data_IF_641150316118
#
_entry.id   IF_641150316118
#
_cell.length_a   1.000
_cell.length_b   1.000
_cell.length_c   1.000
_cell.angle_alpha   90.00
_cell.angle_beta   90.00
_cell.angle_gamma   90.00
#
_symmetry.space_group_name_H-M   'P 1'
#
loop_
_entity.id
_entity.type
_entity.pdbx_description
1 polymer ?
#
# COMPACT_ATOMS: atom_id res chain seq x y z
N UNK A 1 -56.21 6.81 -12.99
CA UNK A 1 -55.53 6.66 -12.17
C UNK A 1 -54.99 5.34 -11.25
N UNK A 2 -53.93 5.33 -11.87
CA UNK A 2 -53.42 4.12 -10.94
C UNK A 2 -52.36 4.48 -10.04
N UNK A 3 -52.62 4.10 -9.02
CA UNK A 3 -51.92 4.02 -7.72
C UNK A 3 -49.99 2.82 -8.06
N UNK A 4 -48.93 3.42 -7.92
CA UNK A 4 -47.82 2.97 -8.47
C UNK A 4 -47.62 2.56 -6.85
N UNK A 5 -47.82 0.95 -6.19
CA UNK A 5 -47.46 0.63 -4.57
C UNK A 5 -45.95 0.69 -4.90
N UNK A 6 -44.79 1.25 -4.45
CA UNK A 6 -43.41 1.27 -4.20
C UNK A 6 -43.40 -0.05 -3.28
N UNK A 7 -43.19 -1.53 -3.46
CA UNK A 7 -43.00 -1.99 -2.63
C UNK A 7 -41.32 -1.85 -1.60
N UNK A 8 -41.57 -1.38 -0.19
CA UNK A 8 -40.44 -1.30 0.26
C UNK A 8 -39.55 -2.73 0.29
N UNK A 9 -38.59 -3.22 0.00
CA UNK A 9 -38.22 -4.24 0.36
C UNK A 9 -37.46 -4.15 1.20
N UNK A 10 -38.00 -5.30 2.01
CA UNK A 10 -36.93 -5.49 3.78
C UNK A 10 -35.69 -6.43 3.25
N UNK A 11 -35.02 -5.51 3.45
CA UNK A 11 -33.30 -6.62 3.62
C UNK A 11 -33.55 -7.51 4.17
N UNK A 12 -33.13 -8.77 3.97
CA UNK A 12 -33.18 -9.79 5.67
C UNK A 12 -32.45 -9.72 5.60
N UNK A 13 -31.50 -9.76 7.21
CA UNK A 13 -30.37 -10.04 7.55
C UNK A 13 -29.36 -11.14 6.88
N UNK A 14 -28.21 -10.73 6.67
CA UNK A 14 -27.39 -12.46 6.10
C UNK A 14 -27.01 -12.94 7.19
N UNK A 15 -27.87 -13.86 7.03
CA UNK A 15 -27.62 -15.16 8.39
C UNK A 15 -27.54 -16.27 7.43
N UNK A 16 -25.68 -16.06 6.80
CA UNK A 16 -25.29 -16.87 6.94
C UNK A 16 -24.55 -17.52 8.61
N UNK A 17 -24.72 -17.80 9.62
CA UNK A 17 -24.52 -18.75 10.33
C UNK A 17 -23.20 -19.71 9.29
N UNK A 18 -22.43 -19.30 8.82
CA UNK A 18 -21.18 -19.96 8.93
C UNK A 18 -20.38 -20.25 10.25
N UNK A 19 -20.94 -21.82 10.65
CA UNK A 19 -20.14 -22.20 11.61
C UNK A 19 -18.50 -21.70 11.86
N UNK A 20 -18.07 -20.69 12.45
CA UNK A 20 -17.05 -20.16 12.89
C UNK A 20 -16.99 -20.68 14.37
N UNK A 21 -17.47 -21.82 14.54
CA UNK A 21 -17.22 -22.46 15.91
C UNK A 21 -15.54 -22.42 16.27
N UNK A 22 -15.42 -21.15 17.18
CA UNK A 22 -14.47 -21.90 18.01
C UNK A 22 -13.15 -22.30 17.95
N UNK A 23 -12.62 -21.79 16.78
CA UNK A 23 -10.92 -21.88 16.61
C UNK A 23 -10.22 -20.62 16.88
N UNK A 24 -9.49 -20.84 18.26
CA UNK A 24 -8.95 -19.41 18.43
C UNK A 24 -7.72 -19.68 17.62
N UNK A 25 -7.92 -18.44 16.74
CA UNK A 25 -7.00 -18.21 16.04
C UNK A 25 -5.65 -18.05 16.72
N UNK A 26 -5.09 -18.98 16.61
CA UNK A 26 -3.55 -18.85 16.83
C UNK A 26 -2.48 -17.65 15.89
N UNK A 27 -3.12 -16.36 15.84
CA UNK A 27 -1.86 -15.71 15.30
C UNK A 27 -0.69 -15.51 15.74
N UNK A 28 0.23 -16.19 14.68
CA UNK A 28 1.38 -15.97 15.57
C UNK A 28 1.82 -14.14 15.36
N UNK A 29 2.49 -13.83 17.01
CA UNK A 29 2.97 -12.69 17.94
C UNK A 29 3.55 -11.73 15.95
N UNK A 30 3.09 -10.58 16.03
CA UNK A 30 3.74 -9.86 14.90
C UNK A 30 3.37 -9.73 13.79
N UNK A 31 2.12 -10.35 13.18
CA UNK A 31 2.03 -10.31 12.00
C UNK A 31 1.11 -9.07 11.53
N UNK A 32 1.65 -8.97 10.52
CA UNK A 32 1.07 -7.07 10.31
C UNK A 32 -0.53 -7.99 9.50
N UNK A 33 -1.36 -7.05 10.15
CA UNK A 33 -2.97 -6.81 9.15
C UNK A 33 -3.26 -6.40 7.86
N UNK A 34 -3.65 -6.27 7.10
CA UNK A 34 -3.92 -6.13 5.56
C UNK A 34 -5.42 -5.92 5.53
N UNK A 35 -5.93 -4.70 5.27
CA UNK A 35 -7.58 -5.02 4.88
C UNK A 35 -7.42 -4.00 3.52
N UNK A 36 -8.07 -4.99 2.49
CA UNK A 36 -8.03 -3.80 1.66
C UNK A 36 -8.69 -4.98 -0.08
N UNK A 37 -8.65 -4.86 -1.17
CA UNK A 37 -8.84 -4.93 -2.47
C UNK A 37 -8.01 -6.86 -2.78
N UNK A 38 -8.82 -7.59 -3.29
CA UNK A 38 -7.99 -8.65 -3.88
C UNK A 38 -8.73 -8.53 -5.36
N UNK A 39 -8.34 -8.13 -6.83
CA UNK A 39 -8.67 -7.69 -7.70
C UNK A 39 -8.34 -8.49 -9.22
N UNK A 40 -9.25 -9.13 -10.20
CA UNK A 40 -8.20 -9.37 -10.77
C UNK A 40 -8.43 -8.80 -12.03
N UNK A 41 -7.25 -8.35 -12.52
CA UNK A 41 -6.94 -7.55 -13.73
C UNK A 41 -6.92 -8.35 -15.27
N UNK A 42 -7.77 -7.94 -16.14
CA UNK A 42 -7.69 -8.67 -17.59
C UNK A 42 -6.38 -7.48 -18.37
N UNK A 43 -5.63 -7.72 -18.72
CA UNK A 43 -5.01 -6.59 -19.72
C UNK A 43 -5.58 -7.16 -20.81
N UNK A 44 -5.90 -6.65 -21.97
CA UNK A 44 -5.95 -6.70 -23.70
C UNK A 44 -5.18 -6.32 -24.37
N UNK A 45 -4.28 -6.50 -25.05
CA UNK A 45 -2.99 -5.50 -26.03
C UNK A 45 -3.37 -5.94 -27.43
N UNK A 46 -3.65 -5.09 -28.37
CA UNK A 46 -4.04 -5.49 -29.61
C UNK A 46 -2.61 -5.38 -30.96
N UNK A 47 -2.40 -6.51 -31.58
CA UNK A 47 -1.13 -6.76 -32.40
C UNK A 47 -1.44 -5.69 -33.52
N UNK A 48 -2.18 -5.29 -33.74
CA UNK A 48 -2.65 -3.93 -34.87
C UNK A 48 -3.52 -3.03 -33.98
N UNK A 49 -3.65 -2.15 -34.81
CA UNK A 49 -4.48 -1.18 -34.65
C UNK A 49 -5.51 -1.59 -34.18
N UNK A 50 -6.51 -1.40 -33.63
CA UNK A 50 -8.34 -2.12 -33.37
C UNK A 50 -9.16 -0.69 -33.53
N UNK A 51 -9.75 -0.84 -34.47
CA UNK A 51 -11.34 -0.40 -35.07
C UNK A 51 -12.24 -0.71 -34.67
N UNK A 52 -13.54 0.41 -33.98
CA UNK A 52 -14.21 0.09 -33.80
C UNK A 52 -15.55 -0.80 -34.18
N UNK A 53 -15.94 -1.54 -33.30
CA UNK A 53 -16.70 -2.57 -33.97
C UNK A 53 -16.47 -3.75 -34.72
N UNK A 54 -15.31 -4.55 -34.46
CA UNK A 54 -14.05 -5.46 -35.40
C UNK A 54 -13.90 -5.85 -33.74
N UNK A 55 -13.04 -7.53 -33.68
CA UNK A 55 -12.04 -7.92 -33.47
C UNK A 55 -11.25 -8.57 -33.75
N UNK A 56 -10.37 -7.95 -33.25
CA UNK A 56 -8.45 -8.05 -33.64
C UNK A 56 -7.43 -9.22 -33.15
N UNK A 57 -6.45 -9.79 -33.67
CA UNK A 57 -5.90 -10.66 -33.16
C UNK A 57 -4.95 -9.67 -32.21
N UNK A 58 -4.49 -9.97 -30.73
CA UNK A 58 -3.91 -9.63 -29.79
C UNK A 58 -3.68 -10.55 -29.20
N UNK A 59 -3.02 -10.22 -27.65
CA UNK A 59 -2.98 -10.83 -26.41
C UNK A 59 -3.82 -10.65 -25.11
N UNK A 60 -4.10 -11.31 -24.60
CA UNK A 60 -5.15 -10.97 -23.61
C UNK A 60 -4.57 -11.75 -22.06
N UNK A 61 -4.10 -11.12 -21.13
CA UNK A 61 -3.79 -11.98 -19.82
C UNK A 61 -3.99 -11.62 -18.42
N UNK A 62 -4.23 -12.56 -17.95
CA UNK A 62 -4.91 -12.32 -16.54
C UNK A 62 -4.13 -11.92 -15.30
N UNK A 63 -4.56 -10.98 -15.12
CA UNK A 63 -2.94 -10.41 -13.92
C UNK A 63 -3.55 -10.35 -12.76
N UNK A 64 -2.95 -10.58 -11.16
CA UNK A 64 -3.41 -10.42 -9.90
C UNK A 64 -3.53 -9.29 -10.07
N UNK A 65 -4.07 -8.27 -9.54
CA UNK A 65 -4.47 -6.99 -8.78
C UNK A 65 -5.12 -6.56 -7.61
N UNK A 66 -5.23 -5.77 -7.39
CA UNK A 66 -5.58 -5.22 -5.70
C UNK A 66 -4.21 -4.87 -4.83
N UNK A 67 -4.78 -3.66 -4.72
CA UNK A 67 -3.29 -2.77 -4.11
C UNK A 67 -3.04 -3.99 -2.30
N UNK A 68 -4.01 -4.35 -1.66
CA UNK A 68 -3.99 -4.77 -0.50
C UNK A 68 -3.76 -6.32 -0.57
N UNK A 69 -4.02 -6.92 -1.67
CA UNK A 69 -3.79 -7.90 -1.98
C UNK A 69 -2.07 -8.27 -2.40
N UNK A 70 -1.76 -7.03 -3.68
CA UNK A 70 -0.19 -7.29 -4.28
C UNK A 70 1.25 -6.82 -2.75
N UNK A 71 0.27 -6.10 -2.16
CA UNK A 71 1.56 -5.99 -0.21
C UNK A 71 1.73 -6.85 0.39
N UNK A 72 0.40 -7.95 0.33
CA UNK A 72 0.32 -8.84 1.41
C UNK A 72 1.44 -10.34 0.40
N UNK A 73 0.87 -10.31 -0.94
CA UNK A 73 1.77 -11.15 -1.59
C UNK A 73 3.62 -10.88 -1.46
N UNK A 74 3.73 -9.65 -1.48
CA UNK A 74 5.09 -9.22 -1.92
C UNK A 74 5.70 -9.56 -0.54
N UNK A 75 4.89 -9.33 0.57
CA UNK A 75 5.24 -9.63 2.03
C UNK A 75 5.52 -10.92 1.95
N UNK A 76 4.49 -12.02 1.88
CA UNK A 76 4.73 -13.17 1.82
C UNK A 76 6.12 -13.66 1.39
N UNK A 77 6.10 -13.47 -0.02
CA UNK A 77 7.45 -14.31 -0.65
C UNK A 77 8.28 -13.56 -0.03
N UNK A 78 9.01 -12.29 0.48
CA UNK A 78 10.15 -11.70 1.51
C UNK A 78 9.54 -13.14 2.69
N UNK A 79 9.19 -13.59 2.84
CA UNK A 79 9.29 -14.83 4.22
C UNK A 79 8.20 -14.35 5.66
N UNK A 80 7.44 -12.63 5.58
CA UNK A 80 6.19 -12.72 6.24
C UNK A 80 5.08 -13.06 6.33
N UNK A 81 4.38 -13.10 7.44
CA UNK A 81 3.14 -13.56 7.40
C UNK A 81 1.86 -12.94 7.31
N UNK A 82 1.56 -12.18 6.32
CA UNK A 82 0.27 -10.96 6.47
C UNK A 82 -0.39 -11.40 6.87
N UNK A 83 -1.21 -10.81 7.56
CA UNK A 83 -3.20 -11.34 8.20
C UNK A 83 -3.93 -10.65 7.13
N UNK A 84 -4.69 -10.91 6.43
CA UNK A 84 -5.54 -10.41 4.86
C UNK A 84 -6.79 -10.82 5.22
N UNK A 85 -7.82 -9.05 5.65
CA UNK A 85 -9.18 -8.99 5.08
C UNK A 85 -9.55 -8.77 3.92
N UNK A 86 -10.27 -9.19 3.34
CA UNK A 86 -10.74 -8.91 1.98
C UNK A 86 -12.28 -10.08 1.64
N UNK A 87 -12.63 -9.44 0.57
CA UNK A 87 -13.79 -10.10 -0.01
C UNK A 87 -14.08 -10.90 -1.28
N UNK A 88 -14.35 -11.63 -1.80
CA UNK A 88 -14.27 -12.21 -3.23
C UNK A 88 -15.62 -12.94 -3.92
N UNK A 89 -15.80 -13.64 -4.63
CA UNK A 89 -16.97 -14.49 -5.42
C UNK A 89 -16.56 -15.94 -5.34
N UNK A 90 -17.62 -16.78 -5.39
CA UNK A 90 -17.43 -17.92 -5.42
C UNK A 90 -17.43 -18.00 -7.49
N UNK A 91 -17.28 -17.03 -7.93
CA UNK A 91 -16.99 -16.99 -9.41
C UNK A 91 -14.97 -17.38 -9.77
N UNK A 92 -15.44 -17.20 -11.12
CA UNK A 92 -14.00 -17.90 -11.73
C UNK A 92 -12.99 -16.78 -11.32
N UNK A 93 -13.20 -15.60 -11.35
CA UNK A 93 -12.13 -14.70 -11.16
C UNK A 93 -11.60 -14.80 -9.47
N UNK A 94 -12.98 -14.94 -8.62
CA UNK A 94 -12.34 -15.57 -7.08
C UNK A 94 -11.47 -16.95 -7.20
N UNK A 95 -12.18 -17.67 -7.86
CA UNK A 95 -10.99 -19.24 -7.93
C UNK A 95 -9.98 -18.97 -8.02
N UNK A 96 -9.63 -17.92 -8.86
CA UNK A 96 -8.56 -18.16 -9.52
C UNK A 96 -7.14 -17.45 -8.74
N UNK A 97 -8.25 -16.26 -8.10
CA UNK A 97 -6.99 -15.41 -7.38
C UNK A 97 -7.06 -16.47 -5.77
N UNK A 98 -7.96 -17.39 -5.25
CA UNK A 98 -7.53 -17.84 -4.13
C UNK A 98 -6.61 -19.23 -4.33
N UNK A 99 -6.69 -19.44 -5.40
CA UNK A 99 -6.00 -21.11 -5.72
C UNK A 99 -4.32 -20.37 -5.91
N UNK A 100 -3.99 -19.43 -6.66
CA UNK A 100 -2.86 -18.36 -6.40
C UNK A 100 -2.52 -17.71 -4.94
N UNK A 101 -3.24 -17.59 -3.96
CA UNK A 101 -3.04 -17.19 -3.34
C UNK A 101 -2.48 -18.21 -1.99
N UNK A 102 -3.26 -19.49 -2.19
CA UNK A 102 -2.78 -20.43 -1.65
C UNK A 102 -1.65 -21.12 -1.99
N UNK A 103 -1.45 -21.38 -3.65
CA UNK A 103 0.10 -21.71 -4.09
C UNK A 103 1.22 -20.85 -3.11
N UNK A 104 0.94 -19.49 -3.19
CA UNK A 104 2.02 -18.31 -2.37
C UNK A 104 2.04 -18.86 -1.09
N UNK A 105 1.37 -20.01 -0.34
CA UNK A 105 1.68 -20.16 1.48
C UNK A 105 0.62 -19.31 2.08
N UNK A 106 -0.09 -18.60 1.74
CA UNK A 106 -0.80 -17.30 2.46
C UNK A 106 -1.98 -17.95 2.77
N UNK A 107 -2.70 -17.95 4.04
CA UNK A 107 -3.63 -18.60 4.67
C UNK A 107 -5.53 -17.67 4.16
N UNK A 108 -6.10 -18.40 3.57
CA UNK A 108 -7.39 -17.70 2.41
C UNK A 108 -8.35 -18.00 3.58
N UNK A 109 -8.78 -18.65 4.82
CA UNK A 109 -9.57 -19.50 5.48
C UNK A 109 -10.38 -18.52 6.12
N UNK A 110 -9.61 -17.37 6.84
CA UNK A 110 -10.56 -16.69 7.78
C UNK A 110 -10.74 -15.36 7.56
N UNK A 111 -9.72 -14.48 7.11
CA UNK A 111 -9.82 -13.00 6.76
C UNK A 111 -10.46 -12.84 5.18
N UNK A 112 -10.96 -13.57 4.83
CA UNK A 112 -11.25 -13.06 2.93
C UNK A 112 -12.94 -13.94 3.17
N UNK A 113 -13.49 -13.09 3.22
CA UNK A 113 -15.01 -13.63 2.86
C UNK A 113 -15.18 -13.98 1.57
N UNK A 114 -16.02 -15.48 1.41
CA UNK A 114 -16.20 -15.65 0.29
C UNK A 114 -17.80 -15.70 0.45
N UNK A 115 -18.93 -15.61 -0.59
CA UNK A 115 -20.12 -15.87 -1.16
C UNK A 115 -20.46 -15.46 -2.33
N UNK A 116 -21.60 -16.04 -2.75
CA UNK A 116 -21.74 -16.56 -4.04
C UNK A 116 -22.96 -15.21 -4.10
N UNK A 117 -23.10 -14.47 -3.47
CA UNK A 117 -24.08 -13.67 -4.08
C UNK A 117 -23.09 -11.91 -4.03
N UNK A 118 -21.14 -12.18 -3.53
CA UNK A 118 -20.50 -11.41 -4.04
C UNK A 118 -20.09 -11.86 -5.75
N UNK A 119 -20.05 -10.31 -6.33
CA UNK A 119 -18.81 -11.03 -7.83
C UNK A 119 -17.79 -10.23 -7.43
N UNK A 120 -16.63 -11.34 -7.47
CA UNK A 120 -15.12 -11.00 -7.00
C UNK A 120 -14.77 -9.68 -8.33
N UNK A 121 -14.04 -8.41 -7.54
CA UNK A 121 -13.67 -7.20 -8.34
C UNK A 121 -12.58 -7.68 -9.36
N UNK A 122 -13.21 -7.20 -10.69
CA UNK A 122 -12.19 -6.98 -12.27
C UNK A 122 -12.43 -5.61 -12.46
N UNK A 123 -11.18 -5.87 -12.60
CA UNK A 123 -10.52 -4.43 -13.74
C UNK A 123 -10.29 -4.94 -15.24
N UNK A 124 -10.34 -4.34 -15.97
CA UNK A 124 -10.70 -4.82 -17.45
C UNK A 124 -9.65 -3.24 -18.42
N UNK A 125 -8.52 -3.63 -18.96
CA UNK A 125 -8.08 -2.53 -19.12
C UNK A 125 -7.54 -3.02 -20.90
N UNK A 126 -7.92 -2.43 -22.01
CA UNK A 126 -7.39 -2.43 -23.24
C UNK A 126 -6.37 -1.88 -23.84
N UNK A 127 -5.76 -1.91 -23.79
CA UNK A 127 -4.40 -0.86 -24.53
C UNK A 127 -4.33 -0.75 -25.82
N UNK A 128 -3.60 0.12 -26.28
CA UNK A 128 -3.73 1.09 -27.77
C UNK A 128 -2.12 -0.09 -28.29
N UNK A 129 -1.96 -0.33 -29.27
CA UNK A 129 -0.26 -0.71 -29.79
C UNK A 129 1.14 0.07 -29.46
N UNK A 130 0.61 0.69 -28.85
CA UNK A 130 2.10 1.77 -27.94
C UNK A 130 1.87 1.19 -26.33
N UNK A 131 1.13 0.45 -26.11
CA UNK A 131 0.95 -0.01 -24.59
C UNK A 131 0.37 0.99 -23.40
N UNK A 132 0.12 2.21 -23.81
CA UNK A 132 -1.05 2.96 -23.39
C UNK A 132 -2.54 2.39 -23.19
N UNK A 133 -2.98 2.94 -22.02
CA UNK A 133 -4.68 2.35 -21.65
C UNK A 133 -5.14 3.43 -22.64
N UNK A 134 -5.88 2.46 -23.58
CA UNK A 134 -7.08 2.79 -24.74
C UNK A 134 -8.32 3.27 -24.05
N UNK A 135 -8.76 2.01 -23.40
CA UNK A 135 -9.78 1.92 -22.38
C UNK A 135 -9.68 1.30 -21.43
N UNK A 136 -10.41 1.25 -19.97
CA UNK A 136 -10.98 0.82 -19.14
C UNK A 136 -12.02 0.37 -18.63
N UNK A 137 -12.45 -0.78 -17.87
CA UNK A 137 -13.62 -0.79 -17.18
C UNK A 137 -13.26 -1.40 -15.74
N UNK A 138 -14.13 -1.04 -15.01
CA UNK A 138 -13.70 -1.29 -12.99
C UNK A 138 -15.17 -1.91 -12.72
N UNK A 139 -15.45 -3.28 -12.27
CA UNK A 139 -16.34 -3.92 -11.30
C UNK A 139 -15.53 -4.02 -9.83
N UNK A 140 -15.75 -2.97 -9.03
CA UNK A 140 -15.09 -2.85 -7.92
C UNK A 140 -15.79 -2.73 -7.31
N UNK A 141 -17.41 -2.67 -7.08
CA UNK A 141 -18.05 -1.97 -5.99
C UNK A 141 -18.20 -2.93 -4.81
N UNK A 142 -18.23 -4.53 -5.07
CA UNK A 142 -17.69 -5.63 -3.99
C UNK A 142 -16.98 -5.57 -2.67
N UNK A 143 -16.11 -4.74 -2.57
CA UNK A 143 -15.24 -4.25 -1.90
C UNK A 143 -15.93 -3.09 -0.89
N UNK A 144 -16.60 -2.19 -1.73
CA UNK A 144 -16.88 -0.88 -0.77
C UNK A 144 -18.54 -1.81 -0.14
N UNK A 145 -19.19 -2.53 -0.71
CA UNK A 145 -20.54 -3.41 -0.29
C UNK A 145 -20.16 -4.58 1.09
N UNK A 146 -19.28 -5.28 0.35
CA UNK A 146 -19.12 -6.47 1.42
C UNK A 146 -17.97 -6.80 2.21
N UNK A 147 -17.55 -5.37 2.08
CA UNK A 147 -16.02 -5.18 3.76
C UNK A 147 -16.79 -4.01 4.42
N UNK A 148 -17.83 -4.92 4.95
CA UNK A 148 -18.03 -3.80 6.08
C UNK A 148 -17.64 -3.93 7.53
N UNK A 149 -18.04 -2.62 8.59
CA UNK A 149 -17.84 -2.41 9.47
C UNK A 149 -17.60 -3.89 10.65
N UNK A 150 -18.93 -4.61 10.34
CA UNK A 150 -19.33 -5.67 11.04
C UNK A 150 -17.99 -6.96 10.85
N UNK A 151 -17.82 -7.04 9.64
CA UNK A 151 -16.91 -8.03 9.22
C UNK A 151 -15.44 -7.97 9.60
N UNK A 152 -15.09 -6.02 9.51
CA UNK A 152 -13.87 -5.81 9.86
C UNK A 152 -13.41 -6.17 11.23
N UNK A 153 -14.72 -5.52 11.86
CA UNK A 153 -14.93 -5.43 13.77
C UNK A 153 -14.40 -7.01 14.05
N UNK A 154 -15.06 -8.05 13.47
CA UNK A 154 -15.15 -9.41 13.88
C UNK A 154 -13.47 -9.58 14.21
N UNK A 155 -12.39 -9.26 13.44
CA UNK A 155 -10.86 -9.34 13.45
C UNK A 155 -9.89 -8.24 14.60
N UNK A 156 -11.24 -7.94 15.08
CA UNK A 156 -10.60 -7.06 16.11
C UNK A 156 -8.96 -7.59 17.24
N UNK A 157 -9.52 -8.83 17.51
CA UNK A 157 -8.39 -9.29 18.27
C UNK A 157 -7.54 -9.87 17.75
N UNK A 158 -7.00 -9.74 16.60
CA UNK A 158 -6.41 -10.01 15.84
C UNK A 158 -4.95 -8.68 15.52
N UNK A 159 -5.04 -7.70 16.20
CA UNK A 159 -4.36 -6.32 16.12
C UNK A 159 -3.79 -6.10 17.27
N UNK A 160 -4.09 -6.38 18.80
CA UNK A 160 -3.09 -5.84 19.43
C UNK A 160 -1.67 -6.80 19.48
N UNK A 161 -1.37 -7.43 18.75
CA UNK A 161 0.04 -8.10 18.19
C UNK A 161 0.42 -7.74 17.16
N UNK A 162 -0.55 -7.09 16.10
CA UNK A 162 0.37 -6.69 14.95
C UNK A 162 1.12 -5.27 15.08
N UNK A 163 2.12 -5.20 14.59
CA UNK A 163 3.19 -3.98 14.32
C UNK A 163 2.06 -3.04 13.75
N UNK A 164 1.69 -3.17 12.81
CA UNK A 164 1.30 -2.22 11.76
C UNK A 164 -0.35 -2.86 11.62
N UNK A 165 -1.12 -2.26 11.28
CA UNK A 165 -2.70 -1.92 10.42
C UNK A 165 -2.25 -1.36 9.33
N UNK A 166 -2.64 -2.14 7.77
CA UNK A 166 -2.86 -1.53 6.40
C UNK A 166 -3.97 -1.55 5.94
N UNK A 167 -4.47 -0.39 5.35
CA UNK A 167 -5.51 -0.22 5.03
C UNK A 167 -5.39 0.33 3.37
N UNK A 168 -6.14 -0.24 2.45
CA UNK A 168 -6.09 0.22 1.26
C UNK A 168 -7.90 1.38 1.00
N UNK A 169 -7.74 2.35 0.22
CA UNK A 169 -8.30 3.56 0.25
C UNK A 169 -9.92 2.55 -0.36
N UNK A 170 -9.40 1.33 -0.98
CA UNK A 170 -10.79 0.94 -1.48
C UNK A 170 -12.06 0.43 -0.79
N UNK A 171 -11.86 0.95 0.73
CA UNK A 171 -12.61 0.48 1.26
C UNK A 171 -14.26 1.63 1.36
N UNK A 172 -15.04 1.45 1.70
CA UNK A 172 -15.92 2.40 2.01
C UNK A 172 -15.98 3.45 3.29
N UNK A 173 -16.30 4.51 3.34
CA UNK A 173 -15.84 5.40 4.19
C UNK A 173 -16.25 4.51 5.59
N UNK A 174 -17.35 4.13 6.18
CA UNK A 174 -17.69 3.88 7.12
C UNK A 174 -16.97 2.33 7.55
N UNK A 175 -16.42 1.68 6.37
CA UNK A 175 -15.40 -0.05 6.73
C UNK A 175 -14.01 0.55 6.64
N UNK A 176 -13.83 1.97 6.39
CA UNK A 176 -12.35 3.15 6.32
C UNK A 176 -12.34 3.26 8.68
N UNK A 177 -13.66 3.86 8.18
CA UNK A 177 -13.48 4.56 9.74
C UNK A 177 -13.44 3.62 11.06
N UNK A 178 -14.15 2.35 10.57
CA UNK A 178 -14.23 1.19 11.54
C UNK A 178 -12.89 0.66 11.31
N UNK A 179 -12.13 0.16 10.30
CA UNK A 179 -10.86 -0.01 10.61
C UNK A 179 -9.76 0.88 11.27
N UNK A 180 -9.59 2.02 10.72
CA UNK A 180 -8.63 2.83 11.35
C UNK A 180 -9.03 2.60 13.03
N UNK A 181 -10.15 3.18 13.61
CA UNK A 181 -10.92 3.64 14.98
C UNK A 181 -10.15 2.46 15.38
N UNK A 182 -11.07 1.12 15.23
CA UNK A 182 -10.21 -0.27 15.86
C UNK A 182 -8.61 -0.15 16.44
N UNK A 183 -8.24 0.05 14.76
CA UNK A 183 -6.57 0.18 15.02
C UNK A 183 -6.49 1.37 16.25
N UNK A 184 -6.47 2.48 15.90
CA UNK A 184 -6.42 3.13 16.67
C UNK A 184 -6.33 3.21 18.57
N UNK A 185 -7.88 2.71 18.86
CA UNK A 185 -8.11 1.96 20.03
C UNK A 185 -7.53 0.97 20.89
N UNK A 186 -6.79 0.02 19.74
CA UNK A 186 -5.50 -1.07 20.11
C UNK A 186 -4.06 -0.65 20.14
N UNK A 187 -3.90 0.88 20.18
CA UNK A 187 -2.83 1.39 19.92
C UNK A 187 -1.83 0.86 19.01
N UNK A 188 -2.51 0.38 17.80
CA UNK A 188 -1.97 -0.14 16.41
C UNK A 188 -1.36 0.88 15.38
N UNK A 189 -0.47 1.51 15.39
CA UNK A 189 0.04 2.00 13.60
C UNK A 189 -0.70 1.59 12.54
N UNK A 190 -1.45 2.74 12.03
CA UNK A 190 -2.30 2.40 10.96
C UNK A 190 -1.47 3.21 9.49
N UNK A 191 -1.06 2.02 8.73
CA UNK A 191 -0.66 2.73 7.56
C UNK A 191 -2.33 2.48 6.26
N UNK A 192 -1.68 4.31 5.67
CA UNK A 192 -2.64 4.23 4.82
C UNK A 192 -2.22 4.49 3.19
N UNK A 193 -3.20 3.21 2.32
CA UNK A 193 -2.35 3.37 0.66
C UNK A 193 -3.51 3.84 0.26
N UNK A 194 -3.29 5.46 -0.60
CA UNK A 194 -3.81 5.64 -1.24
C UNK A 194 -4.48 5.18 -2.20
N UNK A 195 -4.03 4.26 -3.42
CA UNK A 195 -4.37 3.98 -4.15
C UNK A 195 -5.10 4.36 -5.88
N UNK A 196 -5.42 5.48 -5.83
CA UNK A 196 -5.64 6.33 -6.86
C UNK A 196 -5.81 7.99 -6.15
N UNK A 197 -5.76 8.81 -7.06
CA UNK A 197 -5.83 9.95 -7.18
C UNK A 197 -7.36 10.18 -6.60
N UNK A 198 -8.18 9.39 -6.98
CA UNK A 198 -10.01 9.91 -6.92
C UNK A 198 -9.91 9.48 -4.63
N UNK A 199 -9.50 7.89 -5.01
CA UNK A 199 -9.55 7.67 -3.54
C UNK A 199 -8.50 7.83 -2.85
N UNK A 200 -7.71 8.57 -2.74
CA UNK A 200 -6.50 9.32 -1.75
C UNK A 200 -7.26 10.54 -0.91
N UNK A 201 -8.47 11.12 -1.54
CA UNK A 201 -9.24 11.99 -0.87
C UNK A 201 -10.01 11.37 0.12
N UNK A 202 -9.77 10.15 0.22
CA UNK A 202 -10.51 9.42 1.54
C UNK A 202 -9.89 9.56 3.35
N UNK A 203 -8.58 9.93 2.78
CA UNK A 203 -7.89 10.37 4.02
C UNK A 203 -9.08 11.43 4.78
N UNK A 204 -9.49 12.58 4.19
CA UNK A 204 -9.96 12.66 4.95
C UNK A 204 -11.12 12.15 6.09
N UNK A 205 -11.30 11.33 5.74
CA UNK A 205 -12.59 10.45 6.85
C UNK A 205 -11.72 9.96 8.10
N UNK A 206 -10.42 9.69 7.89
CA UNK A 206 -9.73 9.18 8.99
C UNK A 206 -8.43 9.60 9.59
N UNK A 207 -8.21 10.67 9.05
CA UNK A 207 -6.84 10.90 9.40
C UNK A 207 -6.13 11.28 10.62
N UNK A 208 -7.08 11.47 11.35
CA UNK A 208 -6.76 11.81 12.79
C UNK A 208 -6.27 10.11 13.63
N UNK A 209 -6.46 8.83 12.75
CA UNK A 209 -6.28 7.88 13.19
C UNK A 209 -5.21 7.36 12.33
N UNK A 210 -4.42 8.03 11.22
CA UNK A 210 -3.58 7.44 10.49
C UNK A 210 -1.93 7.70 10.68
N UNK A 211 -1.16 6.87 10.73
CA UNK A 211 0.37 7.31 11.26
C UNK A 211 1.32 7.60 10.18
N UNK A 212 0.66 6.15 9.02
CA UNK A 212 1.75 6.61 7.75
C UNK A 212 1.36 6.68 6.78
N UNK A 213 1.26 7.77 5.66
CA UNK A 213 0.78 7.16 3.82
C UNK A 213 2.06 7.38 3.25
N UNK A 214 1.83 6.55 1.77
CA UNK A 214 2.36 6.39 0.90
C UNK A 214 2.58 6.73 -0.48
N UNK A 215 1.83 8.13 -0.59
CA UNK A 215 1.53 8.61 -1.92
C UNK A 215 2.49 9.07 -2.98
N UNK A 216 2.07 8.83 -4.62
CA UNK A 216 2.45 9.13 -5.32
C UNK A 216 2.55 10.82 -5.39
N UNK A 217 3.16 11.66 -6.28
CA UNK A 217 2.93 13.23 -6.39
C UNK A 217 0.84 13.39 -6.59
N UNK A 218 0.62 12.92 -7.90
CA UNK A 218 -0.66 13.63 -7.74
C UNK A 218 -1.81 12.94 -6.99
N UNK A 219 -1.75 11.82 -6.31
CA UNK A 219 -2.16 10.95 -4.85
C UNK A 219 -2.06 12.02 -3.66
N UNK A 220 -0.80 12.52 -3.09
CA UNK A 220 -0.46 13.78 -2.35
C UNK A 220 -1.53 15.39 -1.91
N UNK A 221 -0.94 15.17 -3.79
CA UNK A 221 -2.06 16.59 -3.98
C UNK A 221 -3.46 16.46 -3.67
N UNK A 222 -3.90 15.11 -3.93
CA UNK A 222 -5.21 14.87 -3.82
C UNK A 222 -5.56 14.94 -2.22
N UNK A 223 -4.82 14.09 -1.48
CA UNK A 223 -4.66 14.46 -0.21
C UNK A 223 -4.78 15.62 0.52
N UNK A 224 -3.85 16.45 0.08
CA UNK A 224 -3.90 17.43 0.53
C UNK A 224 -5.00 18.73 0.36
N UNK A 225 -5.14 18.76 -0.91
CA UNK A 225 -6.59 19.00 -0.98
C UNK A 225 -7.88 18.41 -0.73
N UNK A 226 -7.73 17.53 -0.56
CA UNK A 226 -8.97 16.67 0.61
C UNK A 226 -9.02 17.56 2.15
N UNK A 227 -7.71 17.55 2.35
CA UNK A 227 -8.14 17.94 3.96
C UNK A 227 -7.65 19.32 3.81
N UNK A 228 -7.15 20.09 3.27
CA UNK A 228 -7.47 21.45 3.18
C UNK A 228 -8.83 21.82 2.84
N UNK A 229 -10.10 21.57 2.30
CA UNK A 229 -11.07 21.64 2.01
C UNK A 229 -11.47 22.39 0.87
N UNK A 230 -10.39 22.41 0.23
CA UNK A 230 -10.16 23.55 -1.56
C UNK A 230 -9.22 22.91 -1.88
N UNK A 231 -9.35 22.74 -3.33
CA UNK A 231 -8.00 22.71 -4.60
C UNK A 231 -7.57 23.62 -5.03
N UNK A 232 -6.60 23.99 -3.94
CA UNK A 232 -5.17 25.09 -3.42
C UNK A 232 -4.07 24.31 -4.51
N UNK A 233 -4.01 23.13 -4.39
CA UNK A 233 -2.55 22.15 -4.83
C UNK A 233 -3.31 21.65 -6.24
N UNK A 234 -2.36 22.11 -7.34
CA UNK A 234 -2.28 21.71 -8.88
C UNK A 234 -1.52 20.47 -8.86
N UNK A 235 -2.25 19.33 -9.41
CA UNK A 235 -0.96 18.70 -10.40
C UNK A 235 0.07 19.18 -10.87
N UNK A 236 1.21 18.31 -11.08
CA UNK A 236 2.46 18.60 -11.15
C UNK A 236 2.27 18.29 -12.72
N UNK A 237 2.30 18.99 -13.96
CA UNK A 237 2.24 18.98 -15.46
C UNK A 237 3.59 17.75 -15.79
N UNK A 238 3.32 17.23 -16.48
CA UNK A 238 4.24 16.22 -17.56
C UNK A 238 5.60 16.41 -17.16
N UNK A 239 5.47 18.17 -18.80
CA UNK A 239 7.02 18.83 -18.91
C UNK A 239 7.39 19.44 -17.56
N UNK A 240 6.79 19.26 -16.70
CA UNK A 240 7.64 19.97 -15.15
C UNK A 240 8.39 18.89 -14.55
N UNK A 241 7.52 17.29 -14.95
CA UNK A 241 8.24 16.18 -14.25
C UNK A 241 9.43 15.85 -15.04
N UNK A 242 9.95 16.03 -16.04
CA UNK A 242 10.77 15.53 -16.93
C UNK A 242 12.09 16.38 -16.70
N UNK A 243 12.47 17.77 -16.36
CA UNK A 243 13.43 18.28 -16.24
C UNK A 243 13.87 18.86 -15.00
N UNK A 244 12.98 18.74 -13.61
CA UNK A 244 13.32 19.01 -12.81
C UNK A 244 14.11 18.43 -11.55
N UNK A 245 15.05 19.49 -10.81
CA UNK A 245 15.59 18.69 -10.25
C UNK A 245 15.05 17.87 -8.86
N UNK A 246 15.60 16.96 -8.02
CA UNK A 246 15.13 16.34 -6.95
C UNK A 246 14.56 17.72 -5.94
N UNK A 247 15.88 18.47 -5.66
CA UNK A 247 15.37 19.08 -4.81
C UNK A 247 14.32 20.71 -5.18
N UNK A 248 13.97 20.92 -6.14
CA UNK A 248 13.23 21.68 -6.75
C UNK A 248 11.66 20.95 -7.01
N UNK A 249 11.83 19.68 -7.19
CA UNK A 249 10.51 18.59 -7.00
C UNK A 249 10.16 18.60 -5.53
N UNK A 250 10.92 18.81 -4.14
CA UNK A 250 10.31 18.47 -2.88
C UNK A 250 9.90 19.73 -2.90
N UNK A 251 10.82 21.05 -3.02
CA UNK A 251 10.18 22.26 -2.89
C UNK A 251 8.46 22.35 -3.32
N UNK A 252 8.60 22.32 -4.45
CA UNK A 252 7.06 21.85 -5.14
C UNK A 252 6.09 20.81 -4.05
N UNK A 253 6.83 19.96 -3.49
CA UNK A 253 5.43 18.92 -2.97
C UNK A 253 5.59 19.23 -1.48
N UNK A 254 6.53 19.69 -1.14
CA UNK A 254 6.86 21.13 0.04
C UNK A 254 5.56 20.73 1.44
N UNK A 255 4.66 21.77 0.34
CA UNK A 255 3.12 22.54 1.17
C UNK A 255 2.12 21.28 1.32
N UNK A 256 1.94 20.81 -0.03
CA UNK A 256 1.00 19.26 0.51
C UNK A 256 1.98 18.19 0.95
N UNK A 257 3.05 17.99 1.46
CA UNK A 257 3.59 17.29 2.66
C UNK A 257 2.98 17.77 3.84
N UNK A 258 3.33 19.34 4.02
CA UNK A 258 3.41 20.17 5.46
C UNK A 258 1.76 19.87 5.71
N UNK A 259 0.61 19.59 5.16
CA UNK A 259 -0.62 19.93 5.15
C UNK A 259 -0.80 18.64 5.45
N UNK A 260 -0.52 17.28 5.48
CA UNK A 260 -0.20 16.06 5.90
C UNK A 260 -0.17 16.02 6.99
N UNK A 261 1.02 16.33 7.55
CA UNK A 261 1.88 16.90 8.28
C UNK A 261 1.18 17.48 10.06
N UNK A 262 0.57 18.39 9.55
CA UNK A 262 0.00 19.50 10.30
C UNK A 262 -1.47 18.36 10.95
N UNK A 263 -1.89 18.04 10.05
CA UNK A 263 -3.15 17.29 9.98
C UNK A 263 -2.99 15.63 10.99
N UNK A 264 -1.67 15.76 11.71
CA UNK A 264 -1.87 14.85 12.64
C UNK A 264 -1.04 13.32 11.92
N UNK A 265 -0.35 13.23 10.33
CA UNK A 265 -0.16 11.93 9.91
C UNK A 265 1.73 12.28 10.34
N UNK A 266 2.45 11.22 11.01
CA UNK A 266 3.21 11.08 11.15
C UNK A 266 4.48 11.02 10.29
N UNK A 267 4.39 10.32 9.36
CA UNK A 267 5.10 10.44 8.62
C UNK A 267 4.47 10.16 7.14
N UNK A 268 5.00 10.53 6.23
CA UNK A 268 4.74 10.92 4.29
C UNK A 268 6.23 10.15 3.83
N UNK A 269 5.40 9.22 3.18
CA UNK A 269 6.25 8.70 2.31
C UNK A 269 6.14 8.90 0.81
N UNK A 270 6.57 10.25 -0.16
CA UNK A 270 6.32 10.20 -1.37
C UNK A 270 7.05 9.54 -2.18
N UNK A 271 6.25 8.65 -3.12
CA UNK A 271 7.10 8.35 -3.94
C UNK A 271 6.99 8.90 -5.74
N UNK A 272 7.94 9.13 -6.07
CA UNK A 272 8.22 10.37 -7.07
C UNK A 272 9.06 10.21 -8.37
N UNK A 273 8.28 8.44 -8.76
CA UNK A 273 9.07 7.44 -10.02
C UNK A 273 10.48 7.26 -10.04
N UNK A 274 11.25 7.86 -11.22
CA UNK A 274 12.63 7.57 -11.28
C UNK A 274 13.54 8.63 -10.68
N UNK A 275 12.71 9.76 -10.02
CA UNK A 275 13.41 10.13 -9.10
C UNK A 275 13.42 9.87 -7.56
N UNK A 276 13.06 8.90 -7.05
CA UNK A 276 13.11 8.08 -5.57
C UNK A 276 11.94 8.48 -4.88
N UNK A 277 12.35 8.46 -3.35
CA UNK A 277 11.68 8.69 -2.56
C UNK A 277 11.33 9.61 -1.47
N UNK A 278 10.55 10.41 -0.98
CA UNK A 278 11.11 11.32 -0.36
C UNK A 278 10.41 10.82 1.32
N UNK A 279 11.46 10.42 2.28
CA UNK A 279 10.71 10.67 3.83
C UNK A 279 10.71 11.53 5.00
N UNK A 280 9.06 11.93 5.09
CA UNK A 280 9.21 13.00 5.44
C UNK A 280 7.96 12.73 6.72
N UNK A 281 8.45 13.92 7.83
CA UNK A 281 7.87 13.37 9.38
C UNK A 281 8.60 14.95 9.92
N UNK A 282 7.33 15.29 11.07
CA UNK A 282 8.00 16.15 12.08
C UNK A 282 8.76 15.98 12.93
N UNK A 283 9.58 16.42 13.31
CA UNK A 283 10.39 16.45 14.88
C UNK A 283 11.88 15.71 14.36
N UNK A 284 12.41 14.74 13.47
CA UNK A 284 13.11 14.78 12.78
C UNK A 284 13.83 13.04 13.01
N UNK A 285 14.80 12.21 13.21
CA UNK A 285 15.21 10.57 12.71
C UNK A 285 14.97 10.31 14.45
N UNK A 286 14.86 10.67 15.48
CA UNK A 286 14.30 9.99 16.80
C UNK A 286 12.68 9.69 16.69
N UNK A 287 11.75 9.93 15.47
CA UNK A 287 10.64 9.52 16.16
C UNK A 287 10.74 8.04 15.26
N UNK A 288 11.66 8.02 14.15
CA UNK A 288 12.13 6.54 13.42
C UNK A 288 12.17 5.33 14.44
N UNK A 289 12.29 5.81 15.95
CA UNK A 289 12.77 4.49 16.45
C UNK A 289 11.84 3.71 17.82
N UNK A 290 10.62 4.22 17.74
CA UNK A 290 9.50 3.79 18.69
C UNK A 290 8.73 3.04 18.20
N UNK A 291 8.90 2.23 17.72
CA UNK A 291 7.86 1.03 17.24
C UNK A 291 8.77 -0.24 17.27
N UNK A 292 10.07 -0.39 17.52
CA UNK A 292 10.80 -1.71 16.56
C UNK A 292 10.93 -2.77 17.98
N UNK A 293 10.50 -2.41 19.31
CA UNK A 293 10.95 -2.91 20.49
C UNK A 293 10.36 -3.98 20.89
N UNK A 294 9.49 -4.72 20.18
CA UNK A 294 8.51 -6.23 20.09
C UNK A 294 8.74 -7.27 19.48
N UNK A 295 9.89 -7.27 18.71
CA UNK A 295 9.84 -7.77 17.29
C UNK A 295 10.47 -9.15 17.65
N UNK A 296 10.13 -10.43 17.22
CA UNK A 296 10.63 -11.76 17.01
C UNK A 296 11.46 -11.90 16.01
N UNK A 297 13.08 -11.68 15.81
CA UNK A 297 13.80 -11.91 15.12
C UNK A 297 14.16 -13.37 14.51
N UNK A 298 13.03 -14.04 14.24
CA UNK A 298 12.80 -15.50 13.81
C UNK A 298 12.89 -15.44 12.40
N UNK A 299 12.95 -16.71 11.38
CA UNK A 299 12.69 -17.20 10.25
C UNK A 299 13.41 -16.38 9.19
N UNK A 300 12.88 -16.25 8.07
CA UNK A 300 12.87 -15.15 6.92
C UNK A 300 13.41 -13.90 7.26
N UNK A 301 12.35 -13.00 7.73
CA UNK A 301 12.87 -11.64 8.19
C UNK A 301 14.12 -11.09 9.06
N UNK A 302 14.34 -12.58 9.96
CA UNK A 302 15.58 -12.71 10.77
C UNK A 302 16.83 -12.94 9.93
N UNK A 303 16.66 -13.56 8.19
CA UNK A 303 17.79 -13.91 7.81
C UNK A 303 17.93 -12.38 6.58
N UNK A 304 16.70 -11.74 6.48
CA UNK A 304 16.37 -10.16 5.85
C UNK A 304 17.14 -8.74 6.53
N UNK A 305 17.00 -9.47 8.27
CA UNK A 305 17.96 -7.85 9.30
C UNK A 305 19.58 -8.50 9.64
N UNK A 306 19.42 -9.89 9.34
CA UNK A 306 21.03 -10.07 9.47
C UNK A 306 21.65 -9.75 8.28
N UNK A 307 21.10 -9.66 7.27
CA UNK A 307 21.77 -9.63 5.46
C UNK A 307 22.04 -8.11 5.15
N UNK A 308 21.32 -7.40 5.84
CA UNK A 308 21.10 -5.81 6.06
C UNK A 308 21.85 -5.31 6.69
N UNK A 309 21.98 -5.59 7.86
CA UNK A 309 23.26 -5.81 9.21
C UNK A 309 24.65 -5.69 8.98
N UNK A 310 24.75 -7.32 8.21
CA UNK A 310 25.66 -7.71 8.04
C UNK A 310 26.99 -6.23 6.62
N UNK A 311 25.71 -6.04 5.64
CA UNK A 311 26.85 -5.30 4.84
C UNK A 311 26.43 -3.79 5.32
N UNK A 312 25.34 -3.38 6.74
CA UNK A 312 25.20 -1.86 6.95
C UNK A 312 25.45 -2.34 8.17
N UNK A 313 26.77 -1.84 9.03
CA UNK A 313 26.73 -1.58 10.05
C UNK A 313 25.76 -0.72 11.06
N UNK A 314 25.69 -0.47 12.06
CA UNK A 314 24.69 0.24 12.84
C UNK A 314 25.38 1.96 12.31
N UNK A 315 24.54 2.82 11.66
CA UNK A 315 24.80 4.22 11.66
C UNK A 315 25.46 4.65 12.74
N UNK A 316 26.44 5.65 12.20
CA UNK A 316 27.32 6.41 13.59
C UNK A 316 26.06 7.88 13.20
N UNK A 317 25.59 7.47 14.60
CA UNK A 317 24.26 8.55 14.67
C UNK A 317 24.98 9.51 15.67
N UNK A 318 26.10 9.67 15.36
CA UNK A 318 27.31 10.89 16.29
C UNK A 318 27.11 11.52 15.08
N UNK A 319 26.10 12.98 15.95
CA UNK A 319 26.20 14.20 15.28
C UNK A 319 24.78 15.31 15.34
N UNK A 320 24.20 14.65 15.52
CA UNK A 320 22.34 15.47 15.56
C UNK A 320 22.59 15.51 17.34
N UNK A 321 22.79 16.97 17.26
CA UNK A 321 22.66 17.06 18.72
C UNK A 321 21.20 17.31 18.65
N UNK A 322 20.53 16.71 20.14
CA UNK A 322 19.82 17.43 20.81
C UNK A 322 19.03 18.60 20.21
N UNK A 323 18.10 18.72 19.35
CA UNK A 323 16.89 19.72 19.09
C UNK A 323 15.91 19.86 19.66
N UNK A 324 15.45 20.30 20.31
CA UNK A 324 13.83 20.35 21.25
C UNK A 324 13.04 20.26 20.24
N UNK A 325 12.16 19.62 21.12
CA UNK A 325 10.62 19.25 20.64
C UNK A 325 9.97 20.92 20.08
N UNK A 326 10.58 21.21 18.45
CA UNK A 326 10.29 22.03 17.79
C UNK A 326 9.17 21.59 16.63
N UNK A 327 8.20 22.17 16.21
CA UNK A 327 7.61 21.58 14.79
C UNK A 327 8.54 21.80 13.58
N UNK A 328 9.18 20.82 13.33
CA UNK A 328 10.30 21.02 12.10
C UNK A 328 9.92 20.09 10.95
N UNK A 329 10.00 20.24 10.05
CA UNK A 329 9.69 19.53 8.99
C UNK A 329 11.36 18.83 8.82
N UNK A 330 11.28 17.61 8.56
CA UNK A 330 12.43 16.74 8.60
C UNK A 330 11.80 16.12 7.08
N UNK A 331 13.06 16.10 6.10
CA UNK A 331 13.09 15.21 5.07
C UNK A 331 14.42 14.44 4.36
N UNK A 332 14.15 12.94 4.18
CA UNK A 332 15.23 12.89 3.73
C UNK A 332 15.04 11.94 2.16
N UNK A 333 15.56 11.97 1.33
CA UNK A 333 15.64 11.57 -0.09
C UNK A 333 16.10 10.68 -0.18
N UNK A 334 15.53 9.39 -0.59
CA UNK A 334 16.52 8.18 -1.39
C UNK A 334 16.19 8.46 -2.79
N UNK A 335 17.28 8.28 -3.40
CA UNK A 335 17.55 7.95 -5.03
C UNK A 335 17.03 6.68 -5.35
N UNK A 336 16.83 6.46 -6.65
CA UNK A 336 15.83 5.70 -7.47
C UNK A 336 17.44 4.31 -7.74
N UNK A 337 17.14 3.06 -7.66
CA UNK A 337 17.95 2.20 -8.50
C UNK A 337 17.76 1.86 -10.10
N UNK A 338 19.23 2.27 -10.50
CA UNK A 338 19.04 1.68 -12.03
C UNK A 338 18.35 0.04 -11.88
N UNK A 339 17.10 0.32 -13.07
CA UNK A 339 16.74 -0.71 -13.14
C UNK A 339 16.10 -1.12 -14.75
N UNK A 340 16.10 -2.57 -14.92
CA UNK A 340 15.58 -2.67 -16.28
C UNK A 340 14.07 -2.79 -16.53
N UNK A 341 13.71 -1.48 -16.65
CA UNK A 341 11.91 -1.85 -16.19
C UNK A 341 11.08 -1.63 -17.47
N UNK A 342 10.64 -3.00 -17.29
CA UNK A 342 9.52 -4.12 -17.77
C UNK A 342 8.11 -3.60 -17.61
N UNK A 343 8.11 -3.65 -16.37
CA UNK A 343 6.63 -2.72 -15.79
C UNK A 343 6.27 -2.06 -14.76
N UNK A 344 5.74 -1.04 -14.83
CA UNK A 344 5.34 -0.02 -13.56
C UNK A 344 4.27 -0.56 -12.29
N UNK A 345 3.28 -1.31 -12.90
CA UNK A 345 2.35 -1.70 -12.28
C UNK A 345 2.75 -2.50 -10.76
N UNK A 346 2.22 -1.71 -9.65
CA UNK A 346 2.62 -3.12 -8.30
C UNK A 346 4.10 -2.49 -7.83
N UNK A 347 5.01 -1.61 -8.38
CA UNK A 347 5.93 -1.55 -7.77
C UNK A 347 5.92 -0.38 -6.27
N UNK A 348 5.16 0.30 -6.10
CA UNK A 348 4.18 0.74 -4.94
C UNK A 348 4.39 0.03 -4.16
N UNK A 349 3.38 -1.22 -4.51
CA UNK A 349 2.71 -2.33 -3.49
C UNK A 349 3.76 -3.22 -2.66
N UNK A 350 4.93 -3.81 -3.65
CA UNK A 350 6.10 -4.06 -3.49
C UNK A 350 6.97 -3.57 -3.08
N UNK A 351 7.03 -1.29 -2.75
CA UNK A 351 7.62 -0.85 -2.10
C UNK A 351 7.23 -1.22 -0.50
N UNK A 352 5.21 -0.76 -0.48
CA UNK A 352 5.55 -1.07 1.09
C UNK A 352 5.26 -2.16 1.58
N UNK A 353 5.42 -3.61 0.43
CA UNK A 353 5.38 -5.05 0.99
C UNK A 353 6.71 -5.00 1.73
N UNK A 354 7.92 -4.48 1.01
CA UNK A 354 9.03 -4.63 1.43
C UNK A 354 9.34 -3.50 2.45
N UNK A 355 9.14 -2.52 2.61
CA UNK A 355 8.92 -1.39 4.03
C UNK A 355 7.91 -2.23 5.17
N UNK A 356 6.76 -2.74 5.19
CA UNK A 356 6.31 -3.52 5.88
C UNK A 356 6.88 -4.69 6.49
N UNK A 357 7.29 -5.54 5.67
CA UNK A 357 8.20 -6.48 5.91
C UNK A 357 9.98 -6.60 6.74
N UNK A 358 9.66 -5.42 6.58
CA UNK A 358 11.65 -4.90 7.22
C UNK A 358 10.93 -4.52 8.75
N UNK A 359 9.76 -3.60 8.94
CA UNK A 359 9.42 -3.18 9.78
C UNK A 359 9.01 -4.48 10.86
N UNK A 360 8.86 -5.11 10.46
CA UNK A 360 8.28 -6.46 11.14
C UNK A 360 9.97 -7.41 11.81
N UNK A 361 10.93 -7.06 10.57
CA UNK A 361 12.09 -7.58 10.92
C UNK A 361 12.90 -6.86 12.04
N UNK A 362 12.37 -5.95 12.19
CA UNK A 362 12.94 -5.05 13.10
C UNK A 362 14.39 -4.40 12.78
N UNK A 363 13.82 -3.52 11.41
CA UNK A 363 14.64 -2.58 10.73
C UNK A 363 14.08 -1.84 10.91
N UNK A 364 15.13 -0.45 11.84
CA UNK A 364 14.31 0.85 11.71
C UNK A 364 13.47 1.61 10.02
N UNK A 365 13.00 2.36 10.28
CA UNK A 365 11.91 3.19 8.65
C UNK A 365 13.00 3.30 7.74
N UNK A 366 14.33 4.16 8.39
CA UNK A 366 15.24 4.30 7.31
C UNK A 366 16.23 3.46 6.15
N UNK A 367 15.94 1.96 7.00
CA UNK A 367 16.53 1.17 6.71
C UNK A 367 15.43 0.20 6.14
N UNK A 368 14.15 0.05 6.34
CA UNK A 368 12.77 0.01 5.91
C UNK A 368 12.62 0.15 5.12
N UNK A 369 12.96 1.39 4.34
CA UNK A 369 12.36 1.80 2.95
C UNK A 369 13.52 1.66 2.24
N UNK A 370 14.84 1.67 2.16
CA UNK A 370 15.94 1.04 1.77
C UNK A 370 15.65 0.15 1.11
N UNK A 371 14.90 -1.04 1.82
CA UNK A 371 14.69 -2.40 1.77
C UNK A 371 13.56 -2.56 0.84
N UNK A 372 12.50 -1.60 0.97
CA UNK A 372 11.43 -1.33 0.27
C UNK A 372 12.08 -0.46 -1.18
N UNK A 373 12.98 0.19 -1.61
CA UNK A 373 13.03 0.85 -2.86
C UNK A 373 13.39 -0.56 -3.37
N UNK A 374 14.60 -1.37 -2.95
CA UNK A 374 15.11 -3.02 -3.39
C UNK A 374 14.22 -3.97 -3.72
N UNK A 375 13.29 -4.06 -3.23
CA UNK A 375 12.35 -4.69 -3.88
C UNK A 375 11.40 -3.86 -5.06
N UNK A 376 11.20 -3.02 -4.89
CA UNK A 376 10.20 -2.12 -5.80
C UNK A 376 11.12 -1.90 -7.07
N UNK A 377 12.50 -2.04 -6.93
CA UNK A 377 13.45 -2.18 -8.27
C UNK A 377 13.36 -3.65 -8.45
N UNK A 378 13.10 -4.57 -8.03
CA UNK A 378 13.15 -6.40 -8.30
C UNK A 378 11.12 -6.57 -9.19
N UNK A 379 10.59 -5.61 -8.80
CA UNK A 379 9.41 -6.06 -9.33
C UNK A 379 9.22 -5.13 -10.41
N UNK A 380 9.68 -4.23 -10.50
CA UNK A 380 9.90 -3.01 -12.12
C UNK A 380 10.28 -4.12 -12.96
N UNK A 381 11.63 -4.88 -12.87
CA UNK A 381 11.88 -5.61 -13.85
C UNK A 381 11.31 -6.94 -13.77
N UNK A 382 10.45 -7.14 -13.49
CA UNK A 382 9.57 -8.35 -13.68
C UNK A 382 8.04 -7.99 -14.35
N UNK A 383 7.79 -9.38 -15.04
CA UNK A 383 6.54 -9.17 -15.79
C UNK A 383 5.12 -9.12 -15.16
N UNK A 384 5.18 -9.47 -13.61
CA UNK A 384 3.91 -9.83 -12.41
C UNK A 384 4.19 -8.44 -11.92
N UNK A 385 2.96 -8.35 -11.43
CA UNK A 385 2.89 -6.63 -10.17
C UNK A 385 3.89 -7.41 -8.88
N UNK A 386 3.83 -8.49 -8.69
CA UNK A 386 4.66 -8.98 -7.50
C UNK A 386 5.44 -9.87 -7.69
N UNK A 387 6.73 -9.70 -8.04
CA UNK A 387 7.79 -10.71 -8.54
C UNK A 387 8.02 -12.04 -8.01
N UNK A 388 8.04 -13.23 -8.86
CA UNK A 388 7.40 -15.09 -8.51
C UNK A 388 8.27 -15.69 -7.34
N UNK A 389 9.98 -14.82 -7.29
CA UNK A 389 10.64 -15.11 -5.75
C UNK A 389 11.41 -13.60 -5.73
N UNK A 390 12.20 -13.30 -4.96
CA UNK A 390 13.61 -12.61 -4.23
C UNK A 390 14.51 -12.87 -4.36
N UNK A 391 15.30 -12.50 -4.64
CA UNK A 391 16.94 -12.78 -4.44
C UNK A 391 17.06 -12.11 -3.25
N UNK A 392 17.06 -12.09 -2.22
CA UNK A 392 17.71 -11.89 -0.59
C UNK A 392 18.81 -11.30 -0.55
N UNK A 393 19.78 -11.82 -1.41
CA UNK A 393 21.34 -11.22 -1.10
C UNK A 393 21.11 -9.63 -2.34
N UNK A 394 20.56 -9.89 -3.71
CA UNK A 394 20.55 -8.59 -4.13
C UNK A 394 19.84 -7.71 -3.63
N UNK A 395 18.40 -7.74 -3.05
CA UNK A 395 17.91 -6.87 -1.78
C UNK A 395 18.75 -6.37 -0.90
N UNK A 396 19.41 -7.28 -0.15
CA UNK A 396 20.19 -6.53 0.64
C UNK A 396 21.13 -5.68 0.04
N UNK A 397 22.11 -6.03 -1.00
CA UNK A 397 22.77 -5.25 -1.80
C UNK A 397 22.34 -3.76 -2.25
N UNK A 398 21.55 -3.82 -2.96
CA UNK A 398 20.40 -2.87 -3.67
C UNK A 398 19.96 -1.26 -2.52
N UNK A 399 19.59 -2.23 -1.60
CA UNK A 399 18.82 -1.80 -0.08
C UNK A 399 20.41 -0.58 0.66
N UNK A 400 21.54 -1.78 0.73
CA UNK A 400 22.54 -0.53 0.66
C UNK A 400 22.77 0.24 0.03
N UNK A 401 22.37 0.18 -1.22
CA UNK A 401 22.94 1.38 -2.12
C UNK A 401 21.82 2.33 -1.96
N UNK A 402 20.73 1.49 -1.99
CA UNK A 402 19.58 2.85 -1.84
C UNK A 402 19.87 3.45 -0.40
N UNK A 403 19.84 3.13 0.74
CA UNK A 403 20.65 3.54 2.06
C UNK A 403 21.98 4.40 2.26
N UNK A 404 22.84 4.27 1.46
CA UNK A 404 24.30 5.14 1.31
C UNK A 404 23.45 6.30 0.41
N UNK A 405 22.64 6.07 -0.61
CA UNK A 405 22.45 7.07 -1.19
C UNK A 405 22.08 7.77 -0.85
N UNK A 406 21.07 7.81 0.64
CA UNK A 406 20.23 8.62 1.15
C UNK A 406 20.67 10.21 1.36
N UNK A 407 20.15 11.11 1.35
CA UNK A 407 20.18 12.50 1.39
C UNK A 407 19.51 13.53 2.43
N UNK A 408 20.10 13.93 3.75
CA UNK A 408 18.79 15.25 4.17
C UNK A 408 18.34 15.86 2.90
N UNK A 409 17.53 16.43 3.09
CA UNK A 409 17.33 17.68 2.18
C UNK A 409 16.55 18.67 3.09
N UNK A 410 15.86 18.79 3.85
CA UNK A 410 15.19 19.57 4.56
C UNK A 410 15.16 19.44 6.21
N UNK A 411 15.92 20.44 6.69
CA UNK A 411 15.73 20.43 8.20
C UNK A 411 15.96 21.67 8.64
N UNK A 412 15.13 22.47 8.64
CA UNK A 412 14.62 23.66 9.29
C UNK A 412 13.28 24.30 10.31
N UNK A 413 13.60 25.40 10.98
CA UNK A 413 12.19 25.49 11.61
C UNK A 413 11.68 26.38 10.83
N UNK A 414 10.32 26.28 10.61
CA UNK A 414 9.82 27.03 9.93
C UNK A 414 9.07 28.22 11.40
N UNK A 415 10.17 29.61 11.11
CA UNK A 415 9.09 30.77 11.60
C UNK A 415 8.86 31.06 11.15
#
# INVERSE_FOLDING_TARGET
>A
MAESTVRKGHQKPLTSEVALRGKKLEHGDGEVVIIGGMVLDIHATPSVRANSGTTVPGKVYYVRGGVARNVAECMSKLGAKPFMISAIGFDMAGNLLLNQWKSAGLSAEVGILKDKDIETPVVCNLFDINGEVAAGVASVEALEKYLTPDWILHFRNSLPSAPVLMVDANLSHPALEAACKMAADMECPVWFEPVSVTKARRISFVVEYVTFVSPNEDELIAMANALSGCDEFQPLKESQKKNISVMSLFQLLKPAIWVLLENGIEMVLVTVGSNGVFLCNKGGPRHFKKHTEKINRTGFGGQLYKAFMQKNPPSRSSGISELNKSSHLFAVHFPSLAASVVRLTGAGDCLVGGILTSICAGLDIMQSVSVGIAVAKAAVEAEANVPNTFNLSAIAEDAKSAYSGAKVLFHQSML
#
